data_IF_273034926185
#
_entry.id   IF_273034926185
#
_cell.length_a   1.000
_cell.length_b   1.000
_cell.length_c   1.000
_cell.angle_alpha   90.00
_cell.angle_beta   90.00
_cell.angle_gamma   90.00
#
_symmetry.space_group_name_H-M   'P 1'
#
loop_
_entity.id
_entity.type
_entity.pdbx_description
1 polymer ?
#
# COMPACT_ATOMS: atom_id res chain seq x y z
N UNK A 1 -3.09 10.93 0.40
CA UNK A 1 -2.87 10.46 1.48
C UNK A 1 -4.57 9.85 1.41
N UNK A 2 -4.57 9.10 2.19
CA UNK A 2 -6.35 8.41 2.24
C UNK A 2 -6.62 7.28 3.68
N UNK A 3 -7.93 7.36 3.87
CA UNK A 3 -8.32 6.64 5.01
C UNK A 3 -9.17 5.44 4.70
N UNK A 4 -9.26 4.27 5.31
CA UNK A 4 -9.91 3.47 5.58
C UNK A 4 -10.36 3.12 6.65
N UNK A 5 -11.16 2.61 7.11
CA UNK A 5 -11.92 1.89 8.32
C UNK A 5 -12.79 0.67 8.24
N UNK A 6 -11.76 -0.47 9.05
CA UNK A 6 -12.02 -1.74 9.08
C UNK A 6 -12.32 -2.39 10.16
N UNK A 7 -13.02 -3.37 10.53
CA UNK A 7 -13.17 -4.34 11.61
C UNK A 7 -12.57 -3.51 12.92
N UNK A 8 -13.50 -1.99 12.85
CA UNK A 8 -13.39 -1.24 13.96
C UNK A 8 -12.26 -0.57 14.31
N UNK A 9 -10.54 -0.73 13.43
CA UNK A 9 -9.11 -0.03 13.33
C UNK A 9 -9.78 0.89 12.40
N UNK A 10 -8.87 2.06 12.50
CA UNK A 10 -8.69 2.94 11.63
C UNK A 10 -7.42 2.71 10.75
N UNK A 11 -7.25 3.22 9.40
CA UNK A 11 -5.76 2.98 8.92
C UNK A 11 -5.82 4.09 8.14
N UNK A 12 -4.86 5.48 7.87
CA UNK A 12 -4.37 6.20 7.16
C UNK A 12 -2.98 6.11 6.86
N UNK A 13 -3.32 6.48 5.08
CA UNK A 13 -1.82 6.51 4.37
C UNK A 13 -1.45 7.51 4.42
N UNK A 14 0.09 7.95 4.84
CA UNK A 14 0.58 8.89 4.36
C UNK A 14 2.16 9.01 4.36
N UNK A 15 3.02 9.90 5.17
CA UNK A 15 3.91 9.85 4.77
C UNK A 15 4.66 11.21 5.97
N UNK A 16 6.12 11.10 6.44
CA UNK A 16 6.29 11.79 7.45
C UNK A 16 7.90 12.26 6.70
N UNK A 17 8.59 12.87 7.40
CA UNK A 17 10.02 13.30 7.07
C UNK A 17 10.45 12.70 8.17
N UNK A 18 11.80 11.74 7.89
CA UNK A 18 12.99 11.08 8.70
C UNK A 18 13.80 12.31 9.52
N UNK A 19 14.28 11.72 10.30
CA UNK A 19 15.59 12.86 11.03
C UNK A 19 16.61 13.02 9.74
N UNK A 20 16.76 13.15 8.67
CA UNK A 20 17.87 13.11 7.19
C UNK A 20 17.26 13.65 6.32
N UNK A 21 15.41 14.42 6.46
CA UNK A 21 14.75 15.17 5.81
C UNK A 21 14.47 13.96 4.30
N UNK A 22 14.26 12.65 4.65
CA UNK A 22 13.64 11.99 3.70
C UNK A 22 12.00 11.52 3.73
N UNK A 23 11.67 11.78 3.03
CA UNK A 23 9.90 10.83 3.14
C UNK A 23 9.75 9.63 3.27
N UNK A 24 9.26 9.40 4.49
CA UNK A 24 9.02 8.10 4.51
C UNK A 24 7.80 7.46 4.49
N UNK A 25 7.38 6.76 3.63
CA UNK A 25 6.11 6.53 3.54
C UNK A 25 5.85 5.21 4.24
N UNK A 26 4.28 5.85 4.87
CA UNK A 26 3.34 4.77 5.43
C UNK A 26 2.48 4.93 6.06
N UNK A 27 1.83 4.06 7.12
CA UNK A 27 0.65 4.24 7.41
C UNK A 27 0.41 4.24 8.80
N UNK A 28 -0.77 4.78 9.71
CA UNK A 28 -1.14 5.08 11.11
C UNK A 28 -2.52 3.87 11.04
N UNK A 29 -1.84 2.94 12.13
CA UNK A 29 -3.20 2.37 12.72
C UNK A 29 -3.00 2.58 14.15
N UNK A 30 -4.60 3.09 14.36
CA UNK A 30 -4.95 4.09 15.72
C UNK A 30 -4.29 4.66 16.19
N UNK A 31 -3.66 5.56 14.91
CA UNK A 31 -2.42 6.37 15.98
C UNK A 31 -1.46 5.87 15.65
N UNK A 32 -1.03 4.63 15.88
CA UNK A 32 0.21 4.27 15.62
C UNK A 32 0.91 4.09 14.44
N UNK A 33 1.69 4.77 14.37
CA UNK A 33 2.65 4.58 13.02
C UNK A 33 3.21 3.27 12.35
N UNK A 34 3.10 2.78 11.43
CA UNK A 34 3.69 1.41 10.42
C UNK A 34 4.48 2.20 9.14
N UNK A 35 5.67 2.15 9.52
CA UNK A 35 6.74 2.71 8.42
C UNK A 35 6.93 1.41 7.38
N UNK A 36 6.55 1.86 5.99
CA UNK A 36 6.70 0.78 4.78
C UNK A 36 8.34 1.29 4.25
N UNK A 37 8.98 2.29 4.50
CA UNK A 37 10.06 2.32 4.14
C UNK A 37 11.41 2.61 5.29
N UNK A 38 12.21 2.12 4.78
CA UNK A 38 13.13 2.42 5.81
C UNK A 38 14.25 3.87 6.01
N UNK A 39 13.21 4.85 5.11
CA UNK A 39 13.55 6.03 5.38
C UNK A 39 15.29 6.80 4.68
N UNK A 40 16.13 5.49 3.78
CA UNK A 40 17.16 5.68 3.32
C UNK A 40 16.62 6.73 1.88
N UNK A 41 15.12 6.42 1.16
CA UNK A 41 15.40 6.99 0.13
C UNK A 41 13.87 7.68 -0.07
N UNK A 42 13.02 8.59 -0.46
CA UNK A 42 11.95 9.06 -0.18
C UNK A 42 10.83 8.07 -1.27
N UNK A 43 9.77 8.52 -0.04
CA UNK A 43 8.81 7.74 -0.90
C UNK A 43 7.49 8.14 -0.04
N UNK A 44 6.36 7.85 -1.14
CA UNK A 44 5.28 8.60 -0.56
C UNK A 44 4.28 7.26 -0.69
N UNK A 45 3.37 7.45 0.41
CA UNK A 45 1.88 6.28 0.06
C UNK A 45 0.62 7.76 -0.09
N UNK A 46 0.37 7.27 -1.28
CA UNK A 46 -1.29 7.63 -1.66
C UNK A 46 -2.61 6.98 -1.15
N UNK A 47 -2.58 5.46 -1.50
CA UNK A 47 -3.92 4.85 -1.47
C UNK A 47 -3.78 3.88 -0.48
N UNK A 48 -4.60 3.51 0.82
CA UNK A 48 -4.52 2.11 1.17
C UNK A 48 -6.11 1.62 1.42
N UNK A 49 -6.02 0.20 1.29
CA UNK A 49 -7.24 -0.83 1.45
C UNK A 49 -6.67 -1.64 2.12
N UNK A 50 -7.82 -2.27 2.86
CA UNK A 50 -7.46 -3.39 4.07
C UNK A 50 -8.47 -4.56 3.33
N UNK A 51 -8.01 -5.76 3.23
CA UNK A 51 -8.73 -6.60 3.06
C UNK A 51 -8.49 -8.17 4.13
N UNK A 52 -9.58 -8.55 5.01
CA UNK A 52 -9.27 -9.35 5.64
C UNK A 52 -8.27 -8.86 6.79
N UNK A 53 -7.28 -9.50 6.82
CA UNK A 53 -5.99 -9.31 7.34
C UNK A 53 -4.77 -8.55 6.43
N UNK A 54 -4.72 -8.16 5.24
CA UNK A 54 -3.99 -7.93 4.61
C UNK A 54 -4.01 -6.34 4.64
N UNK A 55 -3.27 -5.35 4.42
CA UNK A 55 -3.15 -3.99 4.12
C UNK A 55 -2.28 -3.91 3.20
N UNK A 56 -2.73 -2.87 2.44
CA UNK A 56 -2.42 -3.44 1.01
C UNK A 56 -2.40 -0.99 0.58
N UNK A 57 -1.20 -1.07 0.82
CA UNK A 57 -0.54 0.72 0.36
C UNK A 57 -0.64 1.23 -0.96
N UNK A 58 -0.67 1.78 -1.66
CA UNK A 58 -0.32 2.09 -2.71
C UNK A 58 0.37 3.45 -2.95
N UNK A 59 1.71 3.58 -4.27
CA UNK A 59 2.27 4.97 -4.13
C UNK A 59 3.39 4.84 -4.78
N UNK A 60 4.22 5.50 -4.71
CA UNK A 60 5.89 5.77 -5.57
C UNK A 60 7.17 5.45 -4.63
N UNK A 61 8.23 4.83 -4.69
CA UNK A 61 9.38 5.41 -4.14
C UNK A 61 10.26 5.66 -5.33
N UNK A 62 11.36 6.74 -4.83
CA UNK A 62 12.09 7.72 -5.68
C UNK A 62 13.34 6.63 -6.01
N UNK A 63 13.84 6.75 -6.95
CA UNK A 63 14.90 5.42 -7.12
C UNK A 63 16.23 6.59 -6.82
N UNK A 64 17.80 6.17 -7.39
CA UNK A 64 18.91 6.55 -7.09
C UNK A 64 18.96 7.69 -8.20
N UNK A 65 18.44 8.02 -9.30
CA UNK A 65 18.01 9.14 -10.13
C UNK A 65 17.11 10.24 -9.84
N UNK A 66 16.05 9.89 -8.44
CA UNK A 66 14.98 10.67 -8.26
C UNK A 66 13.87 10.67 -8.97
N UNK A 67 13.77 9.25 -9.68
CA UNK A 67 12.66 9.02 -10.64
C UNK A 67 11.95 7.94 -10.06
N UNK A 68 10.20 8.57 -10.15
CA UNK A 68 9.24 8.05 -9.43
C UNK A 68 8.92 6.56 -9.73
N UNK A 69 9.28 5.69 -8.74
CA UNK A 69 9.00 3.90 -9.37
C UNK A 69 7.48 3.83 -8.60
N UNK A 70 6.53 3.30 -9.54
CA UNK A 70 5.47 2.94 -9.07
C UNK A 70 5.69 1.55 -7.84
N UNK A 71 5.07 1.49 -6.47
CA UNK A 71 5.04 0.73 -5.60
C UNK A 71 3.81 0.56 -4.89
N UNK A 72 3.62 -0.80 -4.70
CA UNK A 72 3.13 -0.86 -3.56
C UNK A 72 3.38 -1.55 -2.25
N UNK A 73 3.04 -1.68 -0.87
CA UNK A 73 2.97 -2.56 0.14
C UNK A 73 2.19 -3.35 0.68
N UNK A 74 2.76 -4.52 0.68
CA UNK A 74 1.62 -5.43 1.17
C UNK A 74 2.61 -6.21 3.03
N UNK A 75 1.47 -5.46 3.79
CA UNK A 75 1.78 -5.75 5.10
C UNK A 75 2.95 -4.65 5.41
N UNK A 76 3.91 -4.10 4.87
CA UNK A 76 4.79 -3.73 4.97
C UNK A 76 6.12 -3.97 4.09
N UNK A 77 5.89 -5.07 3.27
CA UNK A 77 6.85 -5.73 2.07
C UNK A 77 6.63 -4.76 0.66
N UNK A 78 7.99 -4.08 -0.31
CA UNK A 78 7.60 -3.66 -1.38
C UNK A 78 7.44 -4.18 -2.20
N UNK A 79 6.63 -3.93 -3.06
CA UNK A 79 6.41 -4.66 -4.51
C UNK A 79 6.19 -3.37 -5.71
N UNK A 80 7.70 -3.25 -6.06
CA UNK A 80 7.35 -2.07 -7.54
C UNK A 80 6.83 -3.06 -8.31
N UNK A 81 5.89 -1.81 -9.30
CA UNK A 81 5.01 -2.05 -10.12
C UNK A 81 5.63 -1.69 -11.43
N UNK A 82 7.32 -1.20 -11.35
CA UNK A 82 7.81 -0.98 -12.85
C UNK A 82 7.13 -1.58 -14.06
N UNK A 83 6.63 -1.27 -15.35
CA UNK A 83 6.75 -2.33 -16.12
C UNK A 83 7.50 -3.41 -16.58
N UNK A 84 7.02 -3.90 -17.67
CA UNK A 84 8.17 -5.16 -18.20
C UNK A 84 9.72 -4.64 -18.71
N UNK A 85 10.15 -4.63 -17.68
CA UNK A 85 11.76 -4.70 -18.26
C UNK A 85 12.05 -6.48 -18.86
N UNK A 86 12.47 -6.08 -19.82
CA UNK A 86 12.77 -7.24 -20.34
C UNK A 86 13.56 -8.32 -19.84
N UNK A 87 12.75 -9.27 -19.02
CA UNK A 87 13.50 -10.28 -18.01
C UNK A 87 12.35 -11.00 -17.04
N UNK A 88 11.67 -11.89 -17.42
CA UNK A 88 11.02 -12.49 -16.14
C UNK A 88 10.99 -11.77 -15.31
N UNK A 89 9.98 -10.84 -14.98
CA UNK A 89 9.51 -9.99 -13.72
C UNK A 89 8.53 -10.89 -13.24
N UNK A 90 8.39 -11.24 -12.03
CA UNK A 90 7.34 -12.19 -11.55
C UNK A 90 5.93 -11.26 -11.20
N UNK A 91 4.96 -11.50 -11.48
CA UNK A 91 3.72 -10.75 -11.72
C UNK A 91 3.50 -10.60 -10.54
N UNK A 92 3.30 -9.53 -9.46
CA UNK A 92 2.70 -9.76 -8.46
C UNK A 92 1.66 -10.33 -8.22
N UNK A 93 1.60 -11.37 -7.41
CA UNK A 93 -0.03 -11.59 -6.87
C UNK A 93 -1.30 -10.96 -7.16
N UNK A 94 -1.79 -10.84 -8.16
CA UNK A 94 -3.08 -9.37 -8.23
C UNK A 94 -3.74 -10.32 -7.15
N UNK A 95 -4.54 -9.55 -6.15
CA UNK A 95 -5.78 -10.69 -5.32
C UNK A 95 -6.37 -10.80 -5.81
N UNK A 96 -6.77 -10.58 -6.78
CA UNK A 96 -7.91 -11.34 -7.31
C UNK A 96 -7.28 -12.30 -8.52
N UNK A 97 -7.32 -13.95 -7.78
CA UNK A 97 -7.24 -15.03 -9.05
C UNK A 97 -8.97 -15.43 -8.65
N UNK A 98 -9.28 -15.14 -10.35
CA UNK A 98 -10.83 -15.99 -10.09
C UNK A 98 -11.77 -16.63 -9.24
N UNK A 99 -12.79 -15.56 -9.23
CA UNK A 99 -14.12 -16.60 -8.18
C UNK A 99 -14.69 -15.52 -7.33
N UNK A 100 -14.32 -13.85 -7.41
CA UNK A 100 -14.95 -13.01 -6.57
C UNK A 100 -16.29 -12.91 -7.48
N UNK A 101 -16.99 -13.86 -6.98
CA UNK A 101 -18.95 -13.31 -7.27
C UNK A 101 -19.00 -12.38 -6.29
N UNK A 102 -19.10 -10.81 -6.49
CA UNK A 102 -20.03 -10.16 -6.13
C UNK A 102 -21.38 -10.49 -5.56
N UNK A 103 -21.34 -11.19 -4.78
CA UNK A 103 -23.23 -11.67 -4.25
C UNK A 103 -23.21 -10.11 -3.30
N UNK A 104 -24.04 -9.56 -3.97
CA UNK A 104 -25.08 -8.52 -3.42
C UNK A 104 -25.52 -8.56 -2.28
N UNK A 105 -25.23 -7.88 -0.76
CA UNK A 105 -25.86 -8.42 0.13
C UNK A 105 -27.45 -7.65 -0.13
N UNK A 106 -28.50 -8.72 -0.41
CA UNK A 106 -29.73 -8.35 -0.66
C UNK A 106 -29.88 -8.12 0.89
N UNK A 107 -30.35 -6.96 1.53
CA UNK A 107 -30.79 -6.51 2.78
C UNK A 107 -32.27 -6.95 2.26
N UNK A 108 -32.84 -8.20 2.98
CA UNK A 108 -34.12 -8.53 3.38
C UNK A 108 -34.13 -10.19 3.64
N UNK A 109 -33.56 -10.72 4.80
CA UNK A 109 -34.97 -11.71 5.65
C UNK A 109 -34.90 -11.98 6.96
N UNK A 110 -35.99 -11.17 7.68
CA UNK A 110 -36.79 -11.55 9.14
C UNK A 110 -38.34 -11.27 8.41
#
# INVERSE_FOLDING_TARGET
>A
MAVVVSGGDVYVAGGWSSDRNVGVAGYWKNGVPVPMTDGTKSAFAESIVVSGSDVYVAGYELDGTGKAVPTYWKNGEALPLAGPTSGSGKLAPSPCREGCVCRRLDLRDR
#
